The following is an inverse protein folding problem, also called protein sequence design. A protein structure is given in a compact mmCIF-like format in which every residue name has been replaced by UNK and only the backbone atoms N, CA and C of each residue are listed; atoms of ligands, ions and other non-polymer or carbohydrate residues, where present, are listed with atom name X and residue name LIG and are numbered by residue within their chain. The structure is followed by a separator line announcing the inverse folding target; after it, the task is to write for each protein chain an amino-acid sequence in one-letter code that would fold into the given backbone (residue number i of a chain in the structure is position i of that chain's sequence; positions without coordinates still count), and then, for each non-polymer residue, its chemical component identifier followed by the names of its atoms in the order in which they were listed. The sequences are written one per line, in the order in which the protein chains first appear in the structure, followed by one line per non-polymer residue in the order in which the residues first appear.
data_IF_619793055962
#
_entry.id   IF_619793055962
#
_cell.length_a   1.000
_cell.length_b   1.000
_cell.length_c   1.000
_cell.angle_alpha   90.00
_cell.angle_beta   90.00
_cell.angle_gamma   90.00
#
_symmetry.space_group_name_H-M   'P 1'
#
loop_
_entity.id
_entity.type
_entity.pdbx_description
1 polymer ?
#
# COMPACT_ATOMS: atom_id res chain seq x y z
N UNK A 1 -53.24 44.19 31.95
CA UNK A 1 -54.11 42.88 31.64
C UNK A 1 -52.69 42.05 30.99
N UNK A 2 -51.73 41.44 32.04
CA UNK A 2 -51.50 41.47 33.14
C UNK A 2 -50.41 40.67 33.64
N UNK A 3 -49.04 41.12 33.93
CA UNK A 3 -48.53 41.22 35.66
C UNK A 3 -49.21 39.79 36.39
N UNK A 4 -48.00 39.30 36.80
CA UNK A 4 -46.59 39.26 37.38
C UNK A 4 -46.35 38.68 36.96
N UNK A 5 -44.31 38.32 36.63
CA UNK A 5 -43.48 39.28 37.65
C UNK A 5 -43.26 39.02 38.73
N UNK A 6 -41.65 37.90 38.80
CA UNK A 6 -40.81 38.12 39.82
C UNK A 6 -38.65 37.96 39.24
N UNK A 7 -38.16 39.16 39.56
CA UNK A 7 -36.54 39.18 39.29
C UNK A 7 -36.02 38.46 40.39
N UNK A 8 -35.26 37.56 40.16
CA UNK A 8 -34.03 37.76 41.08
C UNK A 8 -32.54 37.39 40.12
N UNK A 9 -31.20 38.00 40.44
CA UNK A 9 -30.22 37.88 40.05
C UNK A 9 -29.18 39.18 40.43
N UNK A 10 -27.64 39.29 40.35
CA UNK A 10 -27.05 38.16 40.36
C UNK A 10 -25.97 37.98 41.49
N UNK A 11 -25.23 37.28 41.51
CA UNK A 11 -24.23 36.91 42.63
C UNK A 11 -22.48 36.87 42.11
N UNK A 12 -21.65 37.32 42.12
CA UNK A 12 -20.31 37.01 40.82
C UNK A 12 -19.26 36.63 42.67
N UNK A 13 -18.77 35.58 42.58
CA UNK A 13 -17.52 35.15 43.29
C UNK A 13 -16.46 34.25 42.44
N UNK A 14 -14.97 35.01 42.59
CA UNK A 14 -13.87 34.28 41.87
C UNK A 14 -13.05 33.46 42.80
N UNK A 15 -11.42 33.42 42.73
CA UNK A 15 -11.14 31.87 43.14
C UNK A 15 -9.65 31.65 44.67
N UNK A 16 -9.84 30.52 44.13
CA UNK A 16 -8.49 30.08 44.81
C UNK A 16 -8.28 29.84 46.37
N UNK A 17 -7.49 29.03 47.05
CA UNK A 17 -6.55 29.56 47.08
C UNK A 17 -5.45 28.02 47.20
N UNK A 18 -4.00 28.04 47.18
CA UNK A 18 -3.30 27.00 47.99
C UNK A 18 -2.37 26.68 49.23
N UNK A 19 -2.32 25.38 49.41
CA UNK A 19 -0.91 25.43 50.42
C UNK A 19 -1.03 23.71 51.10
N UNK A 20 0.12 23.17 51.26
CA UNK A 20 1.36 23.67 51.94
C UNK A 20 1.24 23.18 53.67
N UNK A 21 1.62 22.95 54.56
CA UNK A 21 2.46 21.33 54.18
C UNK A 21 2.91 21.22 56.35
N UNK A 22 4.36 20.82 56.42
CA UNK A 22 5.28 19.74 55.85
C UNK A 22 5.88 18.82 57.34
N UNK A 23 6.84 17.71 57.18
CA UNK A 23 7.87 17.52 58.17
C UNK A 23 7.57 16.08 58.74
N UNK A 24 8.16 14.93 59.30
CA UNK A 24 9.66 14.88 59.50
C UNK A 24 9.54 13.44 59.64
N UNK A 25 10.82 12.70 60.38
CA UNK A 25 12.18 13.46 60.27
C UNK A 25 13.23 12.19 60.58
N UNK A 26 14.44 12.09 59.98
CA UNK A 26 15.52 11.08 60.29
C UNK A 26 16.69 10.80 61.91
N UNK A 27 17.23 9.90 61.64
CA UNK A 27 18.58 9.22 60.90
C UNK A 27 18.64 8.45 61.26
N UNK A 28 20.35 7.26 61.17
CA UNK A 28 21.60 7.66 61.11
C UNK A 28 22.46 6.59 60.87
N UNK A 29 24.02 6.66 60.23
CA UNK A 29 24.97 6.77 60.14
C UNK A 29 25.60 4.92 60.34
N UNK A 30 25.86 4.33 59.58
CA UNK A 30 27.93 4.27 58.70
C UNK A 30 28.41 3.56 59.70
N UNK A 31 29.86 2.93 59.01
CA UNK A 31 30.52 3.58 57.98
C UNK A 31 31.57 2.22 57.76
N UNK A 32 32.40 2.08 56.50
CA UNK A 32 33.31 1.45 56.04
C UNK A 32 33.06 0.13 55.18
N UNK A 33 34.01 0.17 53.91
CA UNK A 33 35.90 0.09 53.97
C UNK A 33 36.16 0.62 52.47
N UNK A 34 37.59 0.43 52.38
CA UNK A 34 38.07 0.84 50.64
C UNK A 34 39.22 -0.43 50.63
N UNK A 35 39.63 0.03 48.85
CA UNK A 35 40.60 -0.45 48.11
C UNK A 35 40.15 -0.37 46.71
N UNK A 36 41.26 -0.26 45.69
CA UNK A 36 42.45 0.09 45.80
C UNK A 36 43.47 -0.06 44.82
N UNK A 37 43.53 0.35 43.30
CA UNK A 37 44.15 -0.35 42.40
C UNK A 37 44.04 1.14 41.44
N UNK A 38 45.37 1.56 40.90
CA UNK A 38 45.72 2.49 39.99
C UNK A 38 46.06 2.13 38.42
N UNK A 39 46.04 3.70 37.75
CA UNK A 39 46.07 3.95 36.18
C UNK A 39 48.10 3.26 36.13
N UNK A 40 48.45 3.35 34.82
CA UNK A 40 49.63 4.03 34.37
C UNK A 40 48.84 5.14 33.14
N UNK A 41 49.92 6.12 33.07
CA UNK A 41 50.05 7.20 32.23
C UNK A 41 50.43 7.04 30.71
N UNK A 42 49.91 8.10 29.79
CA UNK A 42 50.43 7.86 28.76
C UNK A 42 51.32 7.07 28.04
N UNK A 43 50.37 7.36 26.22
CA UNK A 43 51.60 6.87 24.87
C UNK A 43 50.13 7.80 24.03
N UNK A 44 50.72 8.77 23.58
CA UNK A 44 50.38 9.62 22.77
C UNK A 44 50.07 9.24 21.45
N UNK A 45 49.16 9.15 20.59
CA UNK A 45 48.31 8.05 19.18
C UNK A 45 48.42 9.63 18.15
N UNK A 46 49.39 9.94 17.07
CA UNK A 46 48.96 11.05 16.71
C UNK A 46 47.75 10.65 15.63
N UNK A 47 47.27 11.58 15.61
CA UNK A 47 45.36 11.53 14.41
C UNK A 47 46.01 11.91 13.03
N UNK A 48 46.28 10.70 12.13
CA UNK A 48 46.86 11.02 10.81
C UNK A 48 45.50 12.14 10.56
N UNK A 49 45.78 13.09 10.05
CA UNK A 49 44.82 14.47 9.05
C UNK A 49 44.40 13.61 7.67
N UNK A 50 43.49 12.92 7.42
CA UNK A 50 43.25 12.02 6.31
C UNK A 50 42.21 13.29 5.72
N UNK A 51 42.80 13.13 4.09
CA UNK A 51 42.64 14.04 3.25
C UNK A 51 40.96 13.76 2.76
N UNK A 52 39.89 14.73 3.08
CA UNK A 52 38.66 14.70 2.30
C UNK A 52 38.76 13.94 1.06
N UNK A 53 37.91 13.00 0.44
CA UNK A 53 37.55 11.85 -0.21
C UNK A 53 36.96 11.05 -0.36
N UNK A 54 35.89 10.95 -1.47
CA UNK A 54 35.31 9.96 -1.66
C UNK A 54 34.31 8.84 -0.62
N UNK A 55 33.57 10.04 -0.18
CA UNK A 55 32.43 9.42 0.72
C UNK A 55 31.24 8.84 -0.36
N UNK A 56 30.97 9.71 -1.50
CA UNK A 56 29.89 9.16 -2.24
C UNK A 56 30.02 8.04 -3.29
N UNK A 57 31.27 7.78 -3.78
CA UNK A 57 31.25 6.54 -4.33
C UNK A 57 30.87 5.76 -3.98
N UNK A 58 30.97 5.24 -1.99
CA UNK A 58 30.49 3.92 -1.42
C UNK A 58 29.14 3.81 -1.27
N UNK A 59 28.47 4.93 -1.27
CA UNK A 59 26.81 5.41 -1.31
C UNK A 59 26.21 4.84 -2.53
N UNK A 60 26.64 5.47 -3.55
CA UNK A 60 26.78 5.60 -5.18
C UNK A 60 26.41 3.85 -5.79
N UNK A 61 27.63 3.06 -4.61
CA UNK A 61 27.79 1.48 -5.36
C UNK A 61 25.97 0.78 -4.62
N UNK A 62 25.93 1.31 -3.46
CA UNK A 62 24.33 0.62 -2.26
C UNK A 62 23.52 0.99 -3.69
N UNK A 63 23.40 2.34 -3.66
CA UNK A 63 22.00 2.59 -4.60
C UNK A 63 21.59 1.30 -6.17
N UNK A 64 23.19 1.93 -6.89
CA UNK A 64 23.46 1.11 -7.63
C UNK A 64 23.24 -0.42 -8.09
N UNK A 65 23.74 -0.91 -7.08
CA UNK A 65 22.90 -2.50 -6.42
C UNK A 65 21.72 -2.81 -6.17
N UNK A 66 20.85 -2.12 -5.82
CA UNK A 66 19.47 -1.94 -5.32
C UNK A 66 18.88 -1.67 -7.07
N UNK A 67 19.30 -0.86 -7.82
CA UNK A 67 18.94 -0.66 -9.13
C UNK A 67 19.13 -2.31 -10.09
N UNK A 68 20.60 -3.29 -9.58
CA UNK A 68 20.06 -4.19 -9.96
C UNK A 68 19.67 -5.36 -9.67
N UNK A 69 19.52 -5.32 -8.17
CA UNK A 69 18.73 -6.19 -7.22
C UNK A 69 16.68 -6.13 -7.77
N UNK A 70 16.73 -4.99 -7.77
CA UNK A 70 15.36 -4.80 -8.04
C UNK A 70 14.96 -4.84 -9.80
N UNK A 71 15.75 -5.11 -10.24
CA UNK A 71 15.79 -5.42 -11.95
C UNK A 71 15.86 -7.26 -11.88
N UNK A 72 14.46 -7.70 -12.59
CA UNK A 72 14.36 -8.98 -13.29
C UNK A 72 15.40 -9.44 -13.93
N UNK A 73 15.99 -10.49 -13.83
CA UNK A 73 16.87 -10.64 -15.06
C UNK A 73 15.61 -10.28 -16.68
N UNK A 74 16.42 -10.15 -17.48
CA UNK A 74 16.12 -10.65 -18.98
C UNK A 74 15.37 -12.28 -19.09
N UNK A 75 14.32 -12.18 -19.76
CA UNK A 75 14.36 -13.83 -20.28
C UNK A 75 15.32 -13.46 -21.85
N UNK A 76 16.33 -13.79 -21.27
CA UNK A 76 17.72 -13.39 -22.34
C UNK A 76 18.30 -15.12 -22.47
N UNK A 77 18.05 -15.23 -23.65
CA UNK A 77 18.76 -16.86 -24.26
C UNK A 77 20.13 -16.50 -24.40
N UNK A 78 20.61 -16.93 -23.16
CA UNK A 78 22.05 -16.73 -23.63
C UNK A 78 22.21 -18.33 -23.19
N UNK A 79 22.56 -18.82 -24.57
CA UNK A 79 23.75 -19.55 -24.46
C UNK A 79 24.99 -19.23 -23.90
N UNK A 80 25.86 -20.23 -23.89
CA UNK A 80 27.04 -20.12 -22.94
C UNK A 80 27.37 -19.23 -22.38
N UNK A 81 26.86 -19.32 -20.67
CA UNK A 81 27.67 -19.12 -19.64
C UNK A 81 26.99 -20.16 -18.25
N UNK A 82 28.40 -20.81 -18.01
CA UNK A 82 27.74 -21.55 -16.43
C UNK A 82 27.36 -21.16 -15.36
N UNK A 83 26.52 -21.15 -14.83
CA UNK A 83 25.63 -20.34 -13.97
C UNK A 83 24.44 -22.66 -13.65
N UNK A 84 24.68 -22.67 -12.63
CA UNK A 84 24.04 -23.77 -12.54
C UNK A 84 22.19 -23.30 -12.31
N UNK A 85 21.79 -23.52 -13.11
CA UNK A 85 20.07 -23.09 -12.89
C UNK A 85 19.70 -24.66 -12.17
N UNK A 86 18.97 -24.41 -11.01
CA UNK A 86 18.44 -25.60 -10.65
C UNK A 86 17.79 -26.48 -11.02
N UNK A 87 17.35 -27.80 -11.48
CA UNK A 87 16.81 -28.26 -12.20
C UNK A 87 15.37 -28.13 -12.07
N UNK A 88 14.55 -28.42 -13.03
CA UNK A 88 13.16 -28.31 -13.41
C UNK A 88 12.15 -28.77 -11.97
N UNK A 89 12.36 -30.49 -11.94
CA UNK A 89 12.19 -30.78 -10.44
C UNK A 89 13.01 -30.53 -9.13
N UNK A 90 13.61 -29.56 -9.36
CA UNK A 90 14.05 -28.71 -7.95
C UNK A 90 13.06 -27.92 -7.57
N UNK A 91 12.83 -27.16 -9.01
CA UNK A 91 12.07 -25.78 -8.74
C UNK A 91 10.17 -26.06 -8.73
N UNK A 92 10.18 -27.62 -9.08
CA UNK A 92 8.94 -27.92 -8.80
C UNK A 92 8.58 -28.29 -7.13
N UNK A 93 9.42 -29.17 -6.85
CA UNK A 93 9.87 -29.70 -5.35
C UNK A 93 9.70 -28.27 -4.55
N UNK A 94 10.58 -27.08 -4.56
CA UNK A 94 10.88 -25.96 -3.98
C UNK A 94 9.20 -25.50 -4.02
N UNK A 95 8.73 -25.13 -5.19
CA UNK A 95 7.43 -24.26 -5.31
C UNK A 95 6.40 -25.63 -5.05
N UNK A 96 6.08 -26.75 -4.87
CA UNK A 96 5.53 -27.78 -3.69
C UNK A 96 5.27 -27.85 -2.51
N UNK A 97 6.61 -27.42 -2.10
CA UNK A 97 6.89 -27.12 -0.59
C UNK A 97 6.08 -26.11 0.01
N UNK A 98 6.41 -24.84 -1.21
CA UNK A 98 5.76 -23.78 -0.63
C UNK A 98 4.14 -23.68 -0.35
N UNK A 99 3.75 -24.50 -1.25
CA UNK A 99 2.23 -24.18 -1.58
C UNK A 99 1.71 -25.09 -0.28
N UNK A 100 2.10 -25.83 0.73
CA UNK A 100 2.02 -26.01 1.78
C UNK A 100 2.22 -25.05 2.80
N UNK A 101 2.93 -24.04 2.87
CA UNK A 101 2.75 -23.19 3.54
C UNK A 101 2.06 -21.97 3.24
N UNK A 102 1.35 -21.95 2.01
CA UNK A 102 0.78 -21.19 1.22
C UNK A 102 -0.05 -21.87 0.07
N UNK A 103 -1.26 -22.32 0.58
CA UNK A 103 -1.80 -22.95 -0.79
C UNK A 103 -2.91 -22.07 -1.57
N UNK A 104 -3.27 -22.97 -2.64
CA UNK A 104 -3.95 -22.50 -3.95
C UNK A 104 -5.53 -21.61 -2.93
N UNK A 105 -5.47 -20.60 -3.24
CA UNK A 105 -6.92 -19.95 -2.82
C UNK A 105 -8.24 -20.65 -3.84
N UNK A 106 -7.55 -21.05 -5.00
CA UNK A 106 -8.82 -21.78 -5.88
C UNK A 106 -8.99 -23.38 -4.90
N UNK A 107 -8.22 -24.20 -4.97
CA UNK A 107 -8.56 -25.54 -4.18
C UNK A 107 -9.15 -24.94 -2.57
N UNK A 108 -8.60 -24.37 -2.02
CA UNK A 108 -9.11 -23.39 -0.78
C UNK A 108 -10.28 -22.70 -0.68
N UNK A 109 -11.22 -22.67 -1.85
CA UNK A 109 -11.98 -21.72 -2.32
C UNK A 109 -13.67 -22.16 -1.37
N UNK A 110 -13.63 -23.35 -1.33
CA UNK A 110 -14.44 -23.62 -0.07
C UNK A 110 -14.52 -23.32 1.07
N UNK A 111 -13.16 -23.94 1.31
CA UNK A 111 -12.90 -23.22 3.06
C UNK A 111 -12.99 -21.91 3.22
N UNK A 112 -12.75 -21.50 2.17
CA UNK A 112 -12.77 -19.76 2.30
C UNK A 112 -14.18 -19.22 2.24
N UNK A 113 -14.95 -19.42 1.69
CA UNK A 113 -16.62 -19.58 0.89
C UNK A 113 -17.40 -20.11 2.69
N UNK A 114 -17.10 -20.97 3.00
CA UNK A 114 -17.39 -21.65 4.18
C UNK A 114 -17.35 -21.05 5.18
N UNK A 115 -15.89 -20.01 6.00
CA UNK A 115 -15.42 -19.32 6.66
C UNK A 115 -16.48 -17.58 6.50
N UNK A 116 -16.55 -17.70 4.85
CA UNK A 116 -17.20 -16.03 5.30
C UNK A 116 -18.98 -16.50 4.61
N UNK A 117 -19.09 -17.85 5.03
CA UNK A 117 -20.71 -17.93 5.25
C UNK A 117 -22.12 -17.04 5.99
N UNK A 118 -21.57 -16.54 7.16
CA UNK A 118 -22.31 -15.48 7.89
C UNK A 118 -21.49 -13.90 7.40
N UNK A 119 -20.30 -13.68 7.03
CA UNK A 119 -19.29 -12.55 6.92
C UNK A 119 -20.33 -11.68 5.33
N UNK A 120 -19.88 -10.69 5.58
CA UNK A 120 -19.94 -9.91 4.81
C UNK A 120 -18.45 -9.57 4.39
N UNK A 121 -18.55 -9.78 2.36
CA UNK A 121 -17.20 -10.39 1.91
C UNK A 121 -16.82 -8.51 1.37
N UNK A 122 -15.97 -7.82 1.29
CA UNK A 122 -15.73 -6.68 1.00
C UNK A 122 -14.32 -7.24 0.16
N UNK A 123 -13.54 -7.18 -1.34
CA UNK A 123 -12.95 -7.35 -1.98
C UNK A 123 -11.47 -6.33 -2.63
N UNK A 124 -10.54 -6.35 -2.25
CA UNK A 124 -9.35 -5.61 -2.63
C UNK A 124 -8.37 -6.05 -3.78
N UNK A 125 -8.03 -5.20 -4.61
CA UNK A 125 -7.26 -6.23 -5.82
C UNK A 125 -6.28 -4.95 -6.51
N UNK A 126 -5.27 -5.54 -5.94
CA UNK A 126 -3.82 -4.49 -7.01
C UNK A 126 -4.51 -4.69 -8.59
N UNK A 127 -3.67 -4.12 -9.47
CA UNK A 127 -4.17 -4.09 -11.33
C UNK A 127 -2.82 -4.88 -12.12
N UNK A 128 -1.85 -4.69 -11.84
CA UNK A 128 -0.11 -5.25 -12.48
C UNK A 128 0.10 -6.20 -12.08
N UNK A 129 0.03 -7.03 -12.96
CA UNK A 129 0.56 -8.73 -12.02
C UNK A 129 -0.80 -9.13 -11.42
N UNK A 130 -1.85 -8.51 -11.25
CA UNK A 130 -2.99 -9.08 -10.60
C UNK A 130 -3.89 -9.06 -11.27
N UNK A 131 -4.63 -8.08 -12.14
CA UNK A 131 -5.40 -8.11 -13.15
C UNK A 131 -4.94 -7.76 -14.52
N UNK A 132 -4.24 -7.38 -14.99
CA UNK A 132 -3.44 -7.28 -16.22
C UNK A 132 -1.95 -8.42 -15.82
N UNK A 133 -1.68 -8.46 -17.21
CA UNK A 133 -0.08 -9.27 -17.07
C UNK A 133 0.59 -8.10 -16.63
N UNK A 134 1.95 -8.46 -16.81
CA UNK A 134 2.85 -7.82 -16.44
C UNK A 134 3.44 -7.31 -17.46
N UNK A 135 4.11 -6.68 -18.12
CA UNK A 135 4.28 -5.80 -19.70
C UNK A 135 5.81 -5.17 -19.36
N UNK A 136 6.74 -4.92 -20.60
CA UNK A 136 7.35 -3.74 -20.45
C UNK A 136 6.83 -2.05 -20.56
N UNK A 137 6.04 -1.98 -21.21
CA UNK A 137 5.42 -0.95 -21.08
C UNK A 137 4.28 -0.77 -20.43
N UNK A 138 4.08 0.25 -19.26
CA UNK A 138 3.17 0.47 -18.89
C UNK A 138 1.57 0.95 -18.84
N UNK A 139 1.45 1.21 -20.48
CA UNK A 139 0.55 1.49 -21.26
C UNK A 139 -0.08 0.72 -21.62
N UNK A 140 0.52 -0.20 -22.04
CA UNK A 140 0.17 -2.03 -22.54
C UNK A 140 -0.50 -2.62 -21.92
N UNK A 141 -0.74 -2.63 -20.16
CA UNK A 141 -1.19 -3.63 -19.13
C UNK A 141 -2.98 -3.16 -18.95
N UNK A 142 -3.28 -4.04 -20.08
CA UNK A 142 -4.99 -4.04 -20.55
C UNK A 142 -5.67 -5.49 -19.75
N UNK A 143 -6.44 -4.93 -18.68
CA UNK A 143 -7.04 -6.28 -18.13
C UNK A 143 -7.63 -6.44 -19.37
N UNK A 144 -7.96 -7.54 -19.60
CA UNK A 144 -8.70 -8.86 -20.57
C UNK A 144 -10.34 -8.62 -20.59
N UNK A 145 -11.46 -8.84 -21.50
CA UNK A 145 -12.96 -8.47 -21.28
C UNK A 145 -13.31 -9.20 -20.43
N UNK A 146 -12.45 -10.76 -20.65
CA UNK A 146 -13.15 -11.62 -19.54
C UNK A 146 -12.84 -11.61 -17.89
N UNK A 147 -12.02 -10.88 -17.67
CA UNK A 147 -11.36 -10.17 -16.43
C UNK A 147 -12.36 -9.33 -16.11
N UNK A 148 -12.55 -8.03 -17.00
CA UNK A 148 -13.52 -6.83 -16.51
C UNK A 148 -14.95 -7.56 -16.51
N UNK A 149 -15.30 -8.30 -17.08
CA UNK A 149 -16.73 -9.28 -16.78
C UNK A 149 -16.10 -9.86 -15.29
N UNK A 150 -15.08 -10.96 -15.02
CA UNK A 150 -15.14 -11.02 -13.35
C UNK A 150 -15.20 -10.31 -12.40
N UNK A 151 -14.60 -8.96 -12.72
CA UNK A 151 -14.57 -8.17 -11.25
C UNK A 151 -15.69 -7.25 -11.46
N UNK A 152 -16.71 -7.08 -12.83
CA UNK A 152 -17.70 -6.75 -12.57
C UNK A 152 -18.73 -7.09 -11.60
N UNK A 153 -18.87 -8.59 -12.30
CA UNK A 153 -19.78 -9.48 -11.30
C UNK A 153 -19.37 -10.05 -10.05
N UNK A 154 -18.02 -9.57 -9.26
CA UNK A 154 -17.93 -9.40 -8.32
C UNK A 154 -18.27 -8.06 -7.57
N UNK A 155 -18.15 -7.24 -8.13
CA UNK A 155 -19.24 -5.87 -7.58
C UNK A 155 -20.53 -5.91 -7.28
N UNK A 156 -20.94 -6.75 -8.19
CA UNK A 156 -22.45 -6.34 -8.02
C UNK A 156 -23.04 -7.61 -6.47
N UNK A 157 -22.08 -8.28 -5.79
CA UNK A 157 -22.19 -8.78 -5.26
C UNK A 157 -21.77 -8.11 -3.45
N UNK A 158 -20.15 -7.53 -3.69
CA UNK A 158 -19.10 -7.52 -2.51
C UNK A 158 -18.81 -6.28 -3.04
N UNK A 159 -18.64 -4.86 -1.83
CA UNK A 159 -17.70 -3.95 -1.69
C UNK A 159 -16.37 -4.68 -2.43
N UNK A 160 -16.32 -3.49 -3.71
CA UNK A 160 -15.25 -3.79 -4.24
C UNK A 160 -14.02 -2.88 -5.22
N UNK A 161 -12.83 -2.99 -4.54
CA UNK A 161 -12.13 -1.79 -4.96
C UNK A 161 -10.41 -1.92 -5.52
N UNK A 162 -10.43 -1.25 -6.48
CA UNK A 162 -8.81 -1.47 -7.29
C UNK A 162 -7.59 -0.44 -6.42
N UNK A 163 -6.89 -1.06 -5.71
CA UNK A 163 -5.37 -0.18 -4.98
C UNK A 163 -4.49 -0.36 -5.88
N UNK A 164 -4.00 0.57 -6.50
CA UNK A 164 -2.79 0.38 -7.16
C UNK A 164 -1.47 1.37 -7.29
N UNK A 165 -0.64 1.27 -7.65
CA UNK A 165 0.41 2.66 -7.64
C UNK A 165 0.57 3.61 -8.54
N UNK A 166 -0.16 3.14 -9.70
CA UNK A 166 -0.92 3.85 -10.71
C UNK A 166 -1.60 5.32 -10.44
N UNK A 167 -1.23 5.96 -11.31
CA UNK A 167 -2.45 7.09 -10.97
C UNK A 167 -3.85 6.80 -11.15
N UNK A 168 -4.78 7.45 -10.30
CA UNK A 168 -5.88 7.05 -9.82
C UNK A 168 -6.67 6.90 -11.38
N UNK A 169 -6.69 7.85 -12.03
CA UNK A 169 -7.34 8.18 -13.47
C UNK A 169 -7.28 7.37 -14.20
N UNK A 170 -5.71 7.36 -14.77
CA UNK A 170 -5.31 5.58 -15.30
C UNK A 170 -5.69 4.41 -15.34
N UNK A 171 -5.69 4.18 -14.12
CA UNK A 171 -6.09 2.98 -13.46
C UNK A 171 -7.77 2.46 -13.78
N UNK A 172 -8.08 4.48 -13.14
CA UNK A 172 -9.89 3.89 -13.54
C UNK A 172 -10.48 3.69 -14.96
N UNK A 173 -9.50 4.28 -16.02
CA UNK A 173 -9.47 4.14 -17.54
C UNK A 173 -9.15 2.50 -17.70
N UNK A 174 -8.17 2.33 -17.43
CA UNK A 174 -8.09 0.57 -17.84
C UNK A 174 -8.97 -0.46 -17.47
N UNK A 175 -9.90 0.09 -16.11
CA UNK A 175 -10.55 -1.42 -15.58
C UNK A 175 -11.57 -0.81 -16.35
N UNK A 176 -12.27 0.35 -16.82
CA UNK A 176 -13.79 0.73 -17.18
C UNK A 176 -14.73 0.25 -16.61
N UNK A 177 -14.71 0.45 -15.23
CA UNK A 177 -16.05 0.38 -14.24
C UNK A 177 -16.37 1.03 -13.80
N UNK A 178 -17.67 1.94 -12.93
CA UNK A 178 -17.65 2.88 -12.31
C UNK A 178 -18.31 2.28 -10.91
N UNK A 179 -18.47 0.97 -10.86
CA UNK A 179 -19.09 0.55 -9.76
C UNK A 179 -18.34 0.24 -8.70
N UNK A 180 -17.10 0.81 -9.02
CA UNK A 180 -15.63 0.41 -7.85
C UNK A 180 -15.45 1.67 -7.19
N UNK A 181 -14.58 0.90 -6.62
CA UNK A 181 -13.31 1.99 -5.66
C UNK A 181 -12.47 2.51 -6.13
N UNK A 182 -11.66 3.18 -6.30
CA UNK A 182 -10.06 3.37 -7.07
C UNK A 182 -9.37 4.24 -5.92
N UNK A 183 -8.18 3.60 -5.55
CA UNK A 183 -7.26 3.80 -4.89
C UNK A 183 -5.95 3.82 -5.31
N UNK A 184 -5.57 4.89 -6.07
CA UNK A 184 -4.52 5.29 -7.10
C UNK A 184 -3.35 5.93 -6.03
N UNK A 185 -2.02 5.98 -6.68
CA UNK A 185 -0.77 6.49 -6.32
C UNK A 185 -0.43 5.57 -5.06
N UNK A 186 -0.22 4.10 -4.57
CA UNK A 186 -0.52 3.42 -3.57
C UNK A 186 -1.58 3.78 -2.34
N UNK A 187 -3.13 3.84 -3.16
CA UNK A 187 -4.08 4.47 -2.06
C UNK A 187 -3.70 6.14 -1.38
N UNK A 188 -2.65 6.62 -1.71
CA UNK A 188 -3.13 8.12 -1.67
C UNK A 188 -3.80 9.13 -2.30
N UNK A 189 -4.71 8.48 -3.12
CA UNK A 189 -5.74 8.88 -4.10
C UNK A 189 -6.89 8.49 -3.97
N UNK A 190 -7.85 8.42 -3.24
CA UNK A 190 -8.66 7.51 -3.42
C UNK A 190 -10.47 8.47 -3.58
N UNK A 191 -11.28 7.84 -4.71
CA UNK A 191 -12.48 7.36 -4.82
C UNK A 191 -13.85 6.48 -4.65
N UNK A 192 -14.87 7.17 -4.40
CA UNK A 192 -15.76 6.05 -4.91
C UNK A 192 -16.70 5.99 -5.92
N UNK A 193 -17.33 5.29 -6.12
CA UNK A 193 -18.43 4.62 -7.08
C UNK A 193 -19.50 6.23 -7.07
N UNK A 194 -19.94 6.76 -8.53
CA UNK A 194 -19.98 7.72 -8.88
C UNK A 194 -21.85 8.19 -8.38
N UNK A 195 -22.00 8.50 -7.03
CA UNK A 195 -23.59 8.91 -6.37
C UNK A 195 -23.23 8.75 -4.80
N UNK A 196 -22.42 7.83 -3.99
CA UNK A 196 -22.64 7.28 -3.13
C UNK A 196 -21.74 8.36 -2.34
N UNK A 197 -22.22 9.66 -1.86
CA UNK A 197 -21.80 10.82 -1.29
C UNK A 197 -22.18 10.51 0.38
N UNK A 198 -21.42 9.89 0.88
CA UNK A 198 -21.00 9.49 2.27
C UNK A 198 -20.90 10.51 3.41
N UNK A 199 -21.84 10.94 4.20
CA UNK A 199 -21.41 12.33 5.13
C UNK A 199 -20.41 12.43 6.02
N UNK A 200 -19.23 11.49 5.86
CA UNK A 200 -18.58 11.78 6.60
C UNK A 200 -17.04 12.54 6.29
N UNK A 201 -17.30 13.35 7.40
CA UNK A 201 -16.46 15.07 7.23
C UNK A 201 -14.84 14.17 8.04
N UNK A 202 -14.82 13.08 7.40
CA UNK A 202 -12.74 13.07 7.40
C UNK A 202 -12.26 14.45 6.77
N UNK A 203 -11.03 14.87 7.96
CA UNK A 203 -10.13 15.91 7.11
C UNK A 203 -9.64 15.60 6.05
N UNK A 204 -9.52 14.65 5.80
CA UNK A 204 -8.75 14.77 4.10
C UNK A 204 -9.80 14.07 3.18
N UNK A 205 -11.24 13.81 3.37
CA UNK A 205 -11.98 14.22 2.33
C UNK A 205 -12.25 15.19 2.05
N UNK A 206 -12.30 15.49 0.56
CA UNK A 206 -13.02 16.65 -0.32
C UNK A 206 -13.92 16.38 -1.24
N UNK A 207 -14.82 17.27 -1.42
CA UNK A 207 -15.65 17.27 -2.65
C UNK A 207 -15.03 18.29 -3.89
N UNK A 208 -15.15 16.84 -4.81
CA UNK A 208 -14.89 17.37 -6.43
C UNK A 208 -15.97 17.42 -7.06
N UNK A 209 -15.52 17.40 -8.42
CA UNK A 209 -16.76 17.06 -10.07
C UNK A 209 -15.90 15.78 -10.24
N UNK A 210 -16.45 15.31 -10.83
CA UNK A 210 -15.61 14.09 -11.62
C UNK A 210 -15.92 14.63 -13.46
N UNK A 211 -15.16 14.28 -14.22
CA UNK A 211 -15.01 14.40 -15.60
C UNK A 211 -16.51 14.37 -16.47
N UNK A 212 -17.72 14.23 -15.69
CA UNK A 212 -18.83 14.49 -16.10
C UNK A 212 -19.71 15.15 -15.28
N UNK A 213 -18.89 15.97 -14.42
CA UNK A 213 -19.36 17.20 -13.68
C UNK A 213 -20.58 16.88 -12.43
N UNK A 214 -19.83 15.45 -12.32
CA UNK A 214 -21.12 14.65 -11.39
C UNK A 214 -20.36 14.96 -9.37
N UNK A 215 -20.87 15.16 -8.42
CA UNK A 215 -20.10 15.10 -7.40
C UNK A 215 -19.22 13.64 -6.71
N UNK A 216 -18.79 14.13 -6.64
CA UNK A 216 -17.76 13.24 -6.12
C UNK A 216 -16.79 12.86 -4.59
N UNK A 217 -16.71 12.77 -3.59
CA UNK A 217 -15.74 12.38 -2.60
C UNK A 217 -14.73 11.93 -3.16
N UNK A 218 -13.46 13.14 -3.57
CA UNK A 218 -12.03 12.08 -2.94
C UNK A 218 -11.17 12.26 -1.17
N UNK A 219 -10.46 10.99 -1.14
CA UNK A 219 -9.60 11.04 -0.47
C UNK A 219 -8.41 10.90 -0.46
N UNK A 220 -7.18 12.06 0.26
CA UNK A 220 -6.17 12.64 -0.12
C UNK A 220 -5.22 12.66 0.71
N UNK A 221 -5.15 11.81 2.08
CA UNK A 221 -4.02 11.86 2.70
C UNK A 221 -2.83 12.91 2.47
N UNK A 222 -1.76 12.54 1.15
CA UNK A 222 -0.72 13.36 0.84
C UNK A 222 -0.99 14.60 0.84
N UNK A 223 -2.25 15.44 0.52
CA UNK A 223 -2.57 16.61 -0.40
C UNK A 223 -1.39 17.51 -0.03
N UNK A 224 -0.87 18.01 1.17
CA UNK A 224 -0.04 18.52 0.97
C UNK A 224 1.47 18.80 0.08
N UNK A 225 1.54 17.40 0.03
CA UNK A 225 2.71 17.25 -1.10
C UNK A 225 2.66 17.57 -2.43
N UNK A 226 1.72 17.57 -3.17
CA UNK A 226 1.20 17.78 -4.49
C UNK A 226 1.99 18.98 -5.25
N UNK A 227 2.39 20.18 -4.62
CA UNK A 227 3.06 20.92 -4.92
C UNK A 227 4.97 20.59 -5.15
N UNK A 228 4.98 20.04 -3.95
CA UNK A 228 6.71 19.57 -4.36
C UNK A 228 6.56 18.02 -4.70
N UNK A 229 5.68 16.96 -5.07
CA UNK A 229 5.65 16.17 -6.29
C UNK A 229 5.68 16.77 -7.44
N UNK A 230 4.79 17.99 -8.11
CA UNK A 230 4.98 18.39 -9.40
C UNK A 230 6.26 19.11 -9.84
N UNK A 231 7.08 20.01 -8.00
CA UNK A 231 8.19 20.54 -8.27
C UNK A 231 9.14 19.78 -8.67
N UNK A 232 9.81 18.60 -8.17
CA UNK A 232 10.29 17.78 -8.27
C UNK A 232 10.55 16.95 -9.31
N UNK A 233 8.97 16.58 -9.90
CA UNK A 233 8.49 16.08 -11.30
C UNK A 233 9.15 17.00 -12.42
N UNK A 234 8.38 17.94 -12.72
CA UNK A 234 9.29 18.79 -13.57
C UNK A 234 10.66 18.90 -13.34
N UNK A 235 11.59 19.29 -12.35
CA UNK A 235 12.95 19.54 -12.13
C UNK A 235 13.92 17.69 -12.55
N UNK A 236 13.26 16.46 -12.54
CA UNK A 236 13.84 15.31 -12.95
C UNK A 236 13.54 15.16 -14.71
N UNK A 237 12.02 16.16 -15.06
CA UNK A 237 11.71 15.80 -16.46
C UNK A 237 12.83 16.44 -16.97
N UNK A 238 13.50 17.90 -17.13
CA UNK A 238 14.42 18.45 -17.60
C UNK A 238 15.89 17.82 -17.32
N UNK A 239 16.36 17.57 -15.96
CA UNK A 239 17.66 16.95 -15.98
C UNK A 239 17.09 15.57 -16.34
N UNK A 240 16.72 14.38 -16.90
CA UNK A 240 16.59 13.65 -17.68
C UNK A 240 16.46 13.49 -18.93
N UNK A 241 16.01 14.68 -19.29
CA UNK A 241 15.39 14.76 -20.87
C UNK A 241 16.48 14.54 -21.85
N UNK A 242 17.84 14.47 -21.87
CA UNK A 242 18.89 14.18 -22.23
C UNK A 242 19.24 12.15 -22.46
N UNK A 243 18.94 11.73 -21.57
CA UNK A 243 18.93 10.08 -20.99
C UNK A 243 18.13 9.30 -22.26
N UNK A 244 18.25 9.07 -23.24
CA UNK A 244 17.60 7.95 -23.70
C UNK A 244 17.64 6.80 -23.38
N UNK A 245 15.69 6.51 -23.53
CA UNK A 245 15.11 5.30 -23.14
C UNK A 245 14.47 5.68 -21.19
N UNK A 246 15.11 6.87 -20.85
CA UNK A 246 14.15 6.96 -19.71
C UNK A 246 12.80 7.61 -19.90
N UNK A 247 11.80 7.36 -19.18
CA UNK A 247 10.61 7.50 -19.21
C UNK A 247 10.01 8.29 -17.57
N UNK A 248 9.55 9.11 -17.64
CA UNK A 248 8.79 9.92 -16.67
C UNK A 248 7.04 10.18 -16.37
N UNK A 249 6.58 9.69 -15.16
CA UNK A 249 5.48 9.13 -15.25
C UNK A 249 5.07 9.73 -13.84
N UNK A 250 4.06 10.86 -13.99
CA UNK A 250 3.50 11.72 -12.84
C UNK A 250 2.21 10.97 -12.34
N UNK A 251 2.57 10.18 -11.32
CA UNK A 251 1.13 9.42 -10.31
C UNK A 251 0.81 10.30 -9.37
N UNK A 252 0.23 11.22 -9.26
CA UNK A 252 -0.09 12.53 -8.56
C UNK A 252 0.39 13.08 -7.64
N UNK A 253 0.59 10.90 -6.66
CA UNK A 253 1.23 11.96 -5.48
C UNK A 253 2.89 11.14 -5.23
N UNK A 254 2.99 10.38 -6.66
CA UNK A 254 4.55 9.78 -6.83
C UNK A 254 4.89 9.98 -8.20
N UNK A 255 6.38 10.05 -8.56
CA UNK A 255 6.88 10.72 -9.10
C UNK A 255 7.93 9.29 -9.51
N UNK A 256 7.51 8.65 -10.61
CA UNK A 256 8.46 7.78 -11.42
C UNK A 256 9.78 7.86 -12.51
N UNK A 257 10.41 7.27 -12.53
CA UNK A 257 11.70 7.39 -13.40
C UNK A 257 11.69 6.31 -13.82
N UNK A 258 11.61 5.69 -14.85
CA UNK A 258 11.72 4.44 -15.57
C UNK A 258 13.14 4.18 -16.15
N UNK A 259 13.87 3.47 -15.96
CA UNK A 259 15.54 2.94 -16.68
C UNK A 259 15.09 1.52 -17.21
N UNK A 260 14.25 1.27 -17.07
CA UNK A 260 13.87 -0.13 -17.82
C UNK A 260 14.86 -0.12 -19.45
N UNK A 261 14.54 1.04 -20.24
CA UNK A 261 14.73 0.98 -21.65
C UNK A 261 16.03 1.65 -21.59
N UNK A 262 17.16 2.47 -20.46
CA UNK A 262 17.99 3.11 -20.35
C UNK A 262 19.43 2.16 -20.43
N UNK A 263 20.23 2.59 -21.71
CA UNK A 263 21.37 2.02 -21.08
C UNK A 263 22.09 1.44 -20.29
N UNK A 264 22.91 0.91 -19.93
CA UNK A 264 22.86 0.21 -18.58
C UNK A 264 24.20 1.18 -17.88
N UNK A 265 25.20 1.19 -18.86
CA UNK A 265 26.06 2.72 -18.00
C UNK A 265 26.17 3.92 -18.38
N UNK A 266 24.26 4.15 -17.95
CA UNK A 266 23.89 5.78 -17.98
C UNK A 266 22.47 5.37 -16.41
N UNK A 267 22.77 4.20 -16.14
CA UNK A 267 22.12 3.86 -14.82
C UNK A 267 22.78 4.52 -13.55
N UNK A 268 23.94 4.73 -13.75
CA UNK A 268 24.50 5.72 -12.68
C UNK A 268 24.25 7.12 -12.11
N UNK A 269 23.90 7.27 -13.78
CA UNK A 269 23.82 9.13 -13.99
C UNK A 269 22.35 9.25 -13.53
N UNK A 270 21.17 8.04 -13.86
CA UNK A 270 19.93 8.19 -13.09
C UNK A 270 19.90 8.44 -12.16
N UNK A 271 20.50 7.61 -11.55
CA UNK A 271 20.61 7.32 -9.82
C UNK A 271 21.17 8.63 -9.23
N UNK A 272 22.39 9.42 -9.70
CA UNK A 272 22.61 10.63 -8.85
C UNK A 272 21.77 11.85 -9.16
N UNK A 273 21.12 11.91 -10.34
CA UNK A 273 20.03 12.63 -11.27
C UNK A 273 18.82 12.82 -9.89
N UNK A 274 18.26 11.44 -9.43
CA UNK A 274 17.49 11.42 -8.71
C UNK A 274 17.62 11.42 -7.13
N UNK A 275 18.89 11.02 -6.82
CA UNK A 275 19.86 11.71 -5.57
C UNK A 275 20.11 13.03 -5.58
N UNK A 276 20.35 13.81 -6.22
CA UNK A 276 20.32 15.11 -6.27
C UNK A 276 19.06 16.07 -6.31
N UNK A 277 18.33 15.45 -6.52
CA UNK A 277 17.61 16.61 -6.39
C UNK A 277 16.99 16.06 -5.32
N UNK A 278 16.21 15.21 -4.45
CA UNK A 278 16.26 14.61 -3.56
C UNK A 278 17.04 15.13 -2.09
N UNK A 279 18.22 15.29 -2.07
CA UNK A 279 19.14 15.86 -1.31
C UNK A 279 18.12 17.27 -0.52
N UNK A 280 17.36 18.07 -1.87
CA UNK A 280 16.66 19.48 -0.90
C UNK A 280 15.60 19.32 -0.68
N UNK A 281 15.05 18.06 -0.61
CA UNK A 281 13.28 17.54 -0.32
C UNK A 281 13.52 16.39 0.42
N UNK A 282 14.04 16.25 2.14
CA UNK A 282 14.19 15.43 2.87
C UNK A 282 12.80 14.95 3.01
N UNK A 283 11.73 15.71 2.85
CA UNK A 283 9.71 14.73 2.87
C UNK A 283 9.77 13.80 2.24
N UNK A 284 10.12 13.62 1.23
CA UNK A 284 9.86 12.68 0.31
C UNK A 284 11.06 11.33 0.61
N UNK A 285 10.95 10.40 0.02
CA UNK A 285 11.99 9.36 0.34
C UNK A 285 11.76 8.41 -1.29
N UNK A 286 13.50 7.54 -1.55
CA UNK A 286 12.66 7.26 -2.73
C UNK A 286 13.02 5.52 -2.12
N UNK A 287 11.86 5.29 -3.41
CA UNK A 287 11.94 3.61 -3.54
C UNK A 287 11.87 2.95 -4.65
N UNK A 288 12.44 1.68 -4.77
CA UNK A 288 13.11 1.01 -5.90
C UNK A 288 11.65 -0.12 -6.48
N UNK A 289 11.17 -0.19 -7.72
CA UNK A 289 10.02 -1.16 -8.01
C UNK A 289 11.38 -2.14 -9.55
N UNK A 290 10.67 -2.81 -10.32
CA UNK A 290 10.95 -3.68 -11.16
C UNK A 290 11.55 -2.28 -12.63
N UNK A 291 13.09 -1.76 -12.52
CA UNK A 291 13.50 -0.74 -13.50
C UNK A 291 12.68 0.73 -13.56
N UNK A 292 12.49 1.11 -12.45
CA UNK A 292 12.11 2.04 -12.08
C UNK A 292 12.48 2.50 -10.52
N UNK A 293 12.83 4.08 -10.45
CA UNK A 293 13.10 4.58 -9.13
C UNK A 293 12.10 5.79 -8.53
N UNK A 294 10.76 5.37 -7.64
CA UNK A 294 9.79 6.13 -7.46
C UNK A 294 9.86 6.95 -6.55
N UNK A 295 9.91 8.20 -6.69
CA UNK A 295 9.65 9.41 -5.50
C UNK A 295 8.53 9.24 -4.76
N UNK A 296 8.53 9.11 -3.32
CA UNK A 296 7.28 8.88 -2.75
C UNK A 296 7.40 9.81 -1.52
N UNK A 297 6.01 10.43 -0.88
CA UNK A 297 5.84 10.94 0.17
C UNK A 297 6.29 10.26 1.13
N UNK A 298 6.90 10.79 2.44
CA UNK A 298 7.51 10.41 3.68
C UNK A 298 6.37 10.38 4.92
N UNK A 299 5.17 9.75 4.61
CA UNK A 299 4.29 9.74 5.80
C UNK A 299 3.52 8.49 6.05
N UNK A 300 2.87 7.87 6.88
CA UNK A 300 2.53 6.86 7.62
C UNK A 300 1.01 6.24 6.58
N UNK A 301 1.52 5.80 4.97
CA UNK A 301 0.33 5.42 4.02
C UNK A 301 0.95 4.86 3.71
N UNK A 302 0.45 3.40 3.18
CA UNK A 302 0.99 2.83 1.97
C UNK A 302 -0.62 1.69 1.53
N UNK A 303 -0.55 0.38 0.94
CA UNK A 303 -1.87 -0.37 0.38
C UNK A 303 -2.49 -0.37 1.85
N UNK A 304 -1.91 -1.05 3.17
CA UNK A 304 -2.73 -1.57 4.05
C UNK A 304 -3.78 -0.47 4.80
N UNK A 305 -2.54 0.56 4.78
CA UNK A 305 -3.94 2.03 5.23
C UNK A 305 -4.54 2.10 4.12
N UNK A 306 -4.73 2.41 3.11
CA UNK A 306 -5.82 2.33 2.51
C UNK A 306 -7.34 1.55 2.66
N UNK A 307 -6.90 -0.39 2.76
CA UNK A 307 -7.81 -1.08 2.84
C UNK A 307 -8.17 -1.03 4.81
N UNK A 308 -7.85 -0.26 5.59
CA UNK A 308 -8.34 0.31 6.80
C UNK A 308 -9.39 1.18 6.46
N UNK A 309 -9.22 2.22 6.33
CA UNK A 309 -9.88 3.23 5.61
C UNK A 309 -10.56 2.95 4.95
N UNK A 310 -10.80 2.19 3.69
CA UNK A 310 -11.60 1.74 2.77
C UNK A 310 -12.93 0.98 3.85
N UNK A 311 -12.24 -0.14 4.59
CA UNK A 311 -13.25 -0.64 5.63
C UNK A 311 -14.21 0.25 6.40
N UNK A 312 -13.34 1.09 7.07
CA UNK A 312 -13.70 1.93 7.93
C UNK A 312 -14.62 3.16 7.31
N UNK A 313 -14.79 3.33 5.87
CA UNK A 313 -15.42 4.44 4.71
C UNK A 313 -16.87 3.32 4.65
N UNK A 314 -16.54 2.35 4.59
CA UNK A 314 -17.47 0.91 3.73
C UNK A 314 -18.74 1.02 5.71
N UNK A 315 -18.24 1.53 6.69
CA UNK A 315 -18.75 1.13 7.67
C UNK A 315 -18.57 -0.51 8.09
N UNK A 316 -17.52 -1.07 7.53
CA UNK A 316 -16.86 -2.74 7.53
C UNK A 316 -15.72 -2.72 8.46
N UNK A 317 -15.41 -1.83 9.56
CA UNK A 317 -14.18 -1.82 10.22
C UNK A 317 -14.63 -2.76 11.92
N UNK A 318 -15.92 -2.92 12.01
CA UNK A 318 -16.53 -2.95 13.17
C UNK A 318 -17.18 -3.84 13.86
N UNK A 319 -17.20 -5.03 13.36
CA UNK A 319 -17.52 -6.27 13.16
C UNK A 319 -17.05 -7.68 12.63
N UNK A 320 -16.70 -8.56 13.90
CA UNK A 320 -16.44 -9.78 13.00
C UNK A 320 -16.96 -10.45 12.05
N UNK A 321 -18.70 -10.01 11.50
CA UNK A 321 -19.43 -10.54 10.25
C UNK A 321 -18.78 -10.07 8.87
N UNK A 322 -17.03 -9.14 8.80
CA UNK A 322 -16.62 -8.89 7.42
C UNK A 322 -15.56 -9.88 7.65
N UNK A 323 -15.33 -10.21 6.07
CA UNK A 323 -14.16 -11.09 5.69
C UNK A 323 -13.62 -10.21 4.67
N UNK A 324 -12.72 -9.69 4.51
CA UNK A 324 -11.59 -8.39 3.74
C UNK A 324 -10.93 -10.00 3.14
N UNK A 325 -11.06 -9.42 1.69
CA UNK A 325 -10.00 -10.43 0.83
C UNK A 325 -9.40 -9.44 0.01
N UNK A 326 -7.74 -9.26 0.10
CA UNK A 326 -6.82 -8.79 -0.83
C UNK A 326 -6.23 -9.50 -1.50
N UNK A 327 -5.88 -9.39 -2.86
CA UNK A 327 -5.49 -10.16 -4.07
C UNK A 327 -4.61 -9.08 -4.72
N UNK A 328 -2.84 -9.32 -4.91
CA UNK A 328 -2.01 -8.92 -5.52
C UNK A 328 -0.33 -9.65 -5.45
N UNK A 329 0.39 -8.75 -6.71
CA UNK A 329 1.46 -9.89 -7.03
C UNK A 329 2.76 -9.13 -5.88
N UNK A 330 2.92 -7.57 -5.65
CA UNK A 330 3.81 -6.92 -5.68
C UNK A 330 4.06 -6.40 -3.90
N UNK A 331 5.80 -6.14 -3.88
CA UNK A 331 5.82 -5.73 -2.35
C UNK A 331 5.27 -4.72 -1.74
N UNK A 332 4.87 -4.22 -2.35
CA UNK A 332 3.61 -2.77 -1.87
C UNK A 332 1.81 -3.77 -1.24
N UNK A 333 1.68 -4.78 -1.87
CA UNK A 333 0.72 -5.96 -1.11
C UNK A 333 0.67 -6.34 -0.13
N UNK A 334 2.28 -6.66 0.50
CA UNK A 334 2.55 -7.28 1.80
C UNK A 334 2.11 -6.17 2.75
N UNK A 335 2.20 -4.98 2.63
CA UNK A 335 1.35 -4.03 3.66
C UNK A 335 -0.43 -4.49 3.83
N UNK A 336 -0.99 -4.67 2.68
CA UNK A 336 -2.51 -5.28 3.15
C UNK A 336 -2.18 -6.69 3.67
N UNK A 337 -1.86 -7.42 2.72
CA UNK A 337 -1.89 -8.95 3.68
C UNK A 337 -1.74 -8.69 5.37
N UNK A 338 -0.32 -7.86 5.64
CA UNK A 338 -0.35 -8.03 6.90
C UNK A 338 -1.38 -7.32 7.59
N UNK A 339 -1.55 -6.28 7.42
CA UNK A 339 -3.22 -5.84 8.27
C UNK A 339 -4.24 -6.72 8.11
N UNK A 340 -4.44 -7.39 7.07
CA UNK A 340 -5.73 -7.97 7.02
C UNK A 340 -5.19 -9.58 8.13
N UNK A 341 -3.56 -10.08 8.46
CA UNK A 341 -3.08 -11.64 9.03
C UNK A 341 -3.00 -10.64 11.00
N UNK A 342 -2.89 -9.10 10.92
CA UNK A 342 -2.66 -9.04 11.98
C UNK A 342 -3.71 -8.64 13.01
N UNK A 343 -4.96 -8.36 11.94
CA UNK A 343 -6.51 -8.09 11.89
C UNK A 343 -7.10 -9.49 12.40
N UNK A 344 -6.53 -10.51 11.69
CA UNK A 344 -7.22 -12.04 12.06
C UNK A 344 -8.50 -11.76 11.75
N UNK A 345 -9.04 -11.46 10.99
CA UNK A 345 -10.08 -10.94 10.53
C UNK A 345 -9.95 -10.71 8.67
N UNK A 346 -9.15 -10.98 7.84
CA UNK A 346 -9.09 -11.22 6.63
C UNK A 346 -8.42 -11.85 5.97
N UNK A 347 -8.08 -12.69 4.33
CA UNK A 347 -7.39 -13.10 3.79
C UNK A 347 -6.29 -12.29 2.77
N UNK A 348 -5.51 -12.01 2.59
CA UNK A 348 -4.20 -11.59 1.75
C UNK A 348 -3.99 -13.23 0.88
N UNK A 349 -3.91 -12.75 -0.72
CA UNK A 349 -3.74 -13.95 -1.17
C UNK A 349 -2.77 -13.23 -2.78
N UNK A 350 -1.38 -14.19 -2.63
CA UNK A 350 -0.22 -13.35 -3.21
C UNK A 350 -0.85 -14.04 -4.70
N UNK A 351 -0.65 -13.37 -5.87
CA UNK A 351 -0.40 -14.13 -7.27
C UNK A 351 1.49 -13.89 -7.23
N UNK A 352 1.74 -15.38 -8.04
CA UNK A 352 3.03 -15.33 -8.14
C UNK A 352 3.32 -16.65 -8.81
N UNK A 353 3.88 -16.93 -9.87
CA UNK A 353 4.36 -18.25 -10.43
C UNK A 353 5.51 -19.04 -9.90
N UNK A 354 6.06 -18.05 -8.60
CA UNK A 354 7.66 -18.51 -7.68
C UNK A 354 7.27 -18.40 -6.56
N UNK A 355 8.13 -19.13 -5.74
CA UNK A 355 8.04 -18.93 -3.92
C UNK A 355 8.42 -17.59 -4.08
N UNK A 356 7.79 -17.02 -2.86
CA UNK A 356 8.03 -15.65 -1.87
C UNK A 356 7.66 -15.60 -0.87
N UNK A 357 8.73 -15.31 -0.15
CA UNK A 357 7.99 -14.97 1.54
C UNK A 357 6.69 -13.56 1.42
N UNK A 358 5.74 -14.07 1.79
CA UNK A 358 4.48 -13.34 2.19
C UNK A 358 3.52 -13.14 3.42
N UNK A 359 3.27 -12.06 4.10
CA UNK A 359 2.14 -12.55 4.64
C UNK A 359 1.03 -13.17 4.31
N UNK A 360 0.77 -13.01 2.60
CA UNK A 360 -0.83 -13.86 2.44
C UNK A 360 -1.04 -15.12 2.99
N UNK A 361 -1.94 -15.61 3.05
CA UNK A 361 -2.58 -16.54 3.66
C UNK A 361 -2.65 -18.16 2.91
N UNK A 362 -2.93 -17.11 1.32
CA UNK A 362 -3.22 -18.05 0.29
C UNK A 362 -2.46 -18.00 -0.96
N UNK A 363 -2.49 -18.27 -1.86
CA UNK A 363 -1.71 -17.92 -3.38
C UNK A 363 -2.35 -18.44 -4.13
N UNK A 364 -2.53 -18.05 -5.30
CA UNK A 364 -2.78 -17.94 -6.59
C UNK A 364 -1.60 -17.76 -8.08
N UNK A 365 -1.37 -18.76 -8.67
CA UNK A 365 0.08 -18.28 -10.10
C UNK A 365 -0.27 -17.58 -10.57
N UNK A 366 -0.68 -17.03 -11.31
CA UNK A 366 -0.63 -15.96 -12.11
C UNK A 366 -2.37 -15.07 -12.56
N UNK A 367 -2.74 -13.90 -13.24
CA UNK A 367 -3.90 -13.51 -13.30
C UNK A 367 -5.37 -14.06 -13.46
N UNK A 368 -5.24 -15.62 -14.36
CA UNK A 368 -5.95 -16.39 -15.29
C UNK A 368 -6.95 -16.75 -13.91
N UNK A 369 -6.08 -17.63 -12.69
CA UNK A 369 -6.25 -18.48 -11.59
C UNK A 369 -6.74 -17.34 -10.44
N UNK A 370 -6.71 -15.79 -10.50
CA UNK A 370 -7.28 -14.39 -10.02
C UNK A 370 -8.72 -14.55 -10.94
N UNK A 371 -8.74 -14.79 -12.26
CA UNK A 371 -10.25 -14.50 -12.53
C UNK A 371 -11.17 -16.05 -12.13
N UNK A 372 -10.43 -17.18 -12.47
CA UNK A 372 -11.37 -18.12 -11.78
C UNK A 372 -11.56 -17.99 -10.32
N UNK A 373 -11.00 -17.40 -9.41
CA UNK A 373 -11.21 -17.25 -7.92
C UNK A 373 -12.32 -16.40 -7.68
N UNK A 374 -12.12 -15.28 -8.45
CA UNK A 374 -13.30 -13.96 -8.85
C UNK A 374 -14.85 -14.99 -9.06
N UNK A 375 -14.34 -15.67 -10.45
CA UNK A 375 -15.64 -16.32 -10.89
C UNK A 375 -15.93 -17.65 -9.61
N UNK A 376 -15.42 -17.92 -9.17
CA UNK A 376 -15.29 -19.04 -7.97
C UNK A 376 -16.23 -18.14 -7.05
N UNK A 377 -16.01 -17.12 -6.08
CA UNK A 377 -17.02 -16.07 -5.43
C UNK A 377 -17.98 -15.91 -5.49
N UNK A 378 -17.89 -15.79 -6.52
CA UNK A 378 -19.67 -14.90 -7.24
C UNK A 378 -20.20 -16.39 -7.14
N UNK A 379 -19.75 -17.64 -8.41
CA UNK A 379 -20.74 -18.82 -8.04
C UNK A 379 -21.21 -19.29 -6.89
N UNK A 380 -20.72 -19.39 -5.18
CA UNK A 380 -20.77 -19.60 -4.20
C UNK A 380 -21.76 -18.30 -3.63
N UNK A 381 -21.70 -17.63 -3.97
CA UNK A 381 -22.44 -16.78 -3.37
C UNK A 381 -23.90 -16.63 -3.89
N UNK A 382 -24.34 -16.83 -5.35
CA UNK A 382 -25.34 -17.41 -6.25
C UNK A 382 -25.74 -18.72 -5.43
N UNK A 383 -24.91 -19.71 -5.20
CA UNK A 383 -25.53 -21.01 -4.62
C UNK A 383 -26.39 -20.62 -3.25
N UNK A 384 -25.85 -19.28 -2.20
CA UNK A 384 -26.46 -19.07 -1.33
C UNK A 384 -27.73 -18.28 -1.13
N UNK A 385 -28.03 -17.68 -2.46
CA UNK A 385 -28.79 -16.99 -2.82
C UNK A 385 -30.28 -17.93 -3.31
N UNK A 386 -30.04 -18.78 -4.25
CA UNK A 386 -31.15 -20.04 -4.52
C UNK A 386 -31.28 -21.06 -3.44
N UNK A 387 -30.64 -20.76 -2.46
CA UNK A 387 -30.82 -22.33 -1.44
C UNK A 387 -31.33 -21.95 -0.46
N UNK A 388 -31.23 -20.96 -0.10
CA UNK A 388 -32.41 -19.73 1.13
C UNK A 388 -33.71 -19.56 0.23
N UNK A 389 -34.06 -19.64 -0.87
CA UNK A 389 -35.75 -19.81 -1.55
C UNK A 389 -36.34 -20.04 -0.92
N UNK A 390 -36.84 -20.28 0.49
CA UNK A 390 -38.34 -20.74 0.94
C UNK A 390 -38.98 -19.76 1.09
N UNK A 391 -40.34 -19.09 0.62
CA UNK A 391 -41.12 -18.44 1.30
C UNK A 391 -40.70 -17.07 1.75
N UNK A 392 -40.43 -16.21 0.88
CA UNK A 392 -40.81 -14.82 0.55
C UNK A 392 -40.84 -13.98 -0.29
N UNK A 393 -41.60 -12.82 -0.92
CA UNK A 393 -41.63 -12.46 -2.06
C UNK A 393 -40.60 -11.25 -2.39
N UNK A 394 -40.13 -11.49 -3.39
CA UNK A 394 -39.24 -10.72 -4.22
C UNK A 394 -38.68 -9.09 -3.70
N UNK A 395 -37.91 -8.72 -3.14
CA UNK A 395 -37.43 -7.61 -3.07
C UNK A 395 -36.00 -7.46 -4.21
N UNK A 396 -35.73 -6.60 -4.89
CA UNK A 396 -34.43 -5.77 -5.42
C UNK A 396 -33.92 -5.63 -4.10
N UNK A 397 -32.26 -6.80 -3.86
CA UNK A 397 -31.56 -5.46 -3.26
C UNK A 397 -30.95 -3.82 -3.58
N UNK A 398 -31.90 -3.31 -2.81
CA UNK A 398 -31.54 -1.39 -3.07
C UNK A 398 -30.05 -2.14 -2.19
N UNK A 399 -29.08 -1.50 -2.48
CA UNK A 399 -27.64 -0.92 -2.14
C UNK A 399 -27.29 0.59 -2.25
N UNK A 400 -28.81 1.04 -1.78
CA UNK A 400 -28.22 2.67 -1.53
C UNK A 400 -28.39 2.58 -0.07
N UNK A 401 -27.45 3.14 0.05
CA UNK A 401 -27.40 3.87 1.28
C UNK A 401 -25.90 4.17 1.15
#
# INVERSE_FOLDING_TARGET
MDLTSNHTSPVLTEPAPMNKSRLGIHPAILPYSQSGGSFPPSKYITIPRKKSGKFDDVWSNGWLDAMKSSSPPRKKLIKDFDVEFPSDDDTDVAYSSWMLKYPSALNSLEQITSYAKNKKIAVFLDYDGTLSPIVDDPDCAVMSNAMRSAVRNVAKYFPTAIISGRKREKVSELVGLTELYYAGSHGMDIVGPVGQTVLNSHPNCIGSTDQQGKDVNLFQPAREFLPMIDEVFGTLVEKTKGIKGAKLENHKFCAAVHYRNVDEKNWPTIAQCVHDVLKDHPRLRLTHGRKVLEIRPVIDWNKGKAVEFLLEFLGLNSSEDVLPIFIGDDKTDEDAFKVLRERNQGYGILVSPMPKETNAFYSLRDPSEVMEFLRGLVRSQKKKVVGGGGEEGGKTNDWII
#
